data_IF_337183830106
#
_entry.id   IF_337183830106
#
_cell.length_a   1.000
_cell.length_b   1.000
_cell.length_c   1.000
_cell.angle_alpha   90.00
_cell.angle_beta   90.00
_cell.angle_gamma   90.00
#
_symmetry.space_group_name_H-M   'P 1'
#
loop_
_entity.id
_entity.type
_entity.pdbx_description
1 polymer ?
#
# COMPACT_ATOMS: atom_id res chain seq x y z
N UNK A 1 -13.87 -48.85 59.65
CA UNK A 1 -12.81 -47.75 58.95
C UNK A 1 -13.21 -47.35 58.19
N UNK A 2 -14.20 -46.32 57.79
CA UNK A 2 -14.85 -45.67 56.83
C UNK A 2 -13.64 -44.50 55.83
N UNK A 3 -12.95 -45.39 54.59
CA UNK A 3 -11.75 -44.48 54.03
C UNK A 3 -12.75 -43.33 53.06
N UNK A 4 -12.76 -42.16 53.68
CA UNK A 4 -13.04 -40.88 52.65
C UNK A 4 -12.38 -40.74 51.55
N UNK A 5 -12.90 -40.48 50.62
CA UNK A 5 -11.90 -40.33 49.11
C UNK A 5 -12.55 -38.78 48.60
N UNK A 6 -11.27 -38.19 48.73
CA UNK A 6 -11.49 -37.28 48.52
C UNK A 6 -11.10 -36.84 47.13
N UNK A 7 -12.03 -35.98 46.24
CA UNK A 7 -12.40 -35.77 45.24
C UNK A 7 -11.71 -34.67 44.54
N UNK A 8 -10.34 -34.72 44.13
CA UNK A 8 -9.46 -33.09 44.14
C UNK A 8 -9.83 -32.56 42.58
N UNK A 9 -10.61 -31.92 41.95
CA UNK A 9 -11.04 -31.51 40.89
C UNK A 9 -9.65 -30.47 40.27
N UNK A 10 -9.47 -30.76 38.97
CA UNK A 10 -8.44 -29.93 38.35
C UNK A 10 -9.52 -29.54 37.62
N UNK A 11 -9.02 -28.26 37.67
CA UNK A 11 -9.46 -26.73 36.62
C UNK A 11 -8.58 -26.79 35.35
N UNK A 12 -9.28 -27.69 34.68
CA UNK A 12 -8.58 -27.46 33.66
C UNK A 12 -9.01 -26.00 32.42
N UNK A 13 -8.02 -25.20 32.66
CA UNK A 13 -8.28 -23.81 31.89
C UNK A 13 -7.66 -24.43 30.78
N UNK A 14 -9.06 -24.91 29.51
CA UNK A 14 -9.03 -24.55 28.37
C UNK A 14 -8.87 -23.29 27.30
N UNK A 15 -7.75 -22.85 27.30
CA UNK A 15 -6.93 -21.96 26.57
C UNK A 15 -7.92 -22.04 24.52
N UNK A 16 -8.89 -21.53 24.81
CA UNK A 16 -9.45 -21.14 23.52
C UNK A 16 -7.98 -20.16 22.83
N UNK A 17 -7.37 -21.28 21.86
CA UNK A 17 -7.13 -20.51 20.94
C UNK A 17 -7.65 -19.33 19.95
N UNK A 18 -7.27 -17.63 20.27
CA UNK A 18 -7.95 -17.04 19.31
C UNK A 18 -7.49 -17.25 17.98
N UNK A 19 -8.07 -17.52 17.48
CA UNK A 19 -8.74 -17.44 15.72
C UNK A 19 -7.54 -16.17 15.30
N UNK A 20 -6.18 -15.85 15.30
CA UNK A 20 -5.93 -14.86 15.38
C UNK A 20 -6.02 -14.82 13.88
N UNK A 21 -6.92 -13.81 13.05
CA UNK A 21 -6.91 -13.59 11.87
C UNK A 21 -5.37 -13.52 11.40
N UNK A 22 -5.08 -14.01 10.40
CA UNK A 22 -3.84 -14.57 9.27
C UNK A 22 -3.87 -12.77 9.58
N UNK A 23 -2.76 -12.40 9.73
CA UNK A 23 -2.44 -10.57 9.56
C UNK A 23 -1.43 -11.43 8.28
N UNK A 24 -1.65 -11.25 7.25
CA UNK A 24 -0.57 -11.33 5.90
C UNK A 24 0.65 -10.47 6.00
N UNK A 25 1.66 -10.70 6.61
CA UNK A 25 2.70 -10.22 6.65
C UNK A 25 2.91 -9.25 5.18
N UNK A 26 3.12 -7.96 5.42
CA UNK A 26 4.10 -7.72 4.00
C UNK A 26 4.95 -8.03 3.29
N UNK A 27 5.12 -8.36 1.73
CA UNK A 27 6.43 -8.56 1.53
C UNK A 27 6.69 -7.16 0.79
N UNK A 28 7.88 -7.36 1.25
CA UNK A 28 8.65 -6.19 1.16
C UNK A 28 9.01 -5.77 0.11
N UNK A 29 9.45 -5.05 -1.05
CA UNK A 29 9.95 -4.65 -1.83
C UNK A 29 11.33 -4.92 -1.95
N UNK A 30 11.99 -5.92 -2.96
CA UNK A 30 13.32 -6.56 -3.36
C UNK A 30 14.33 -6.42 -4.20
N UNK A 31 15.56 -5.77 -3.85
CA UNK A 31 16.62 -6.26 -5.32
C UNK A 31 16.40 -7.30 -5.54
N UNK A 32 16.41 -7.64 -6.72
CA UNK A 32 16.39 -8.50 -7.47
C UNK A 32 18.23 -9.33 -8.19
N UNK A 33 18.62 -8.17 -9.04
CA UNK A 33 19.61 -7.99 -9.39
C UNK A 33 19.93 -6.49 -9.49
N UNK A 34 21.46 -6.47 -9.92
CA UNK A 34 22.20 -5.76 -10.53
C UNK A 34 23.54 -5.95 -11.93
N UNK A 35 23.13 -4.97 -12.83
CA UNK A 35 24.02 -4.85 -13.98
C UNK A 35 24.46 -4.00 -14.38
N UNK A 36 25.31 -3.54 -15.79
CA UNK A 36 26.22 -2.65 -16.09
C UNK A 36 26.20 -2.79 -18.05
N UNK A 37 25.90 -1.63 -18.27
CA UNK A 37 26.10 -1.49 -20.00
C UNK A 37 26.97 -0.60 -20.03
N UNK A 38 26.76 -0.64 -21.71
CA UNK A 38 27.73 0.56 -22.10
C UNK A 38 29.13 0.48 -22.17
N UNK A 39 29.82 1.83 -22.10
CA UNK A 39 31.26 1.87 -21.88
C UNK A 39 32.10 0.98 -21.08
N UNK A 40 30.88 0.93 -20.31
CA UNK A 40 31.83 -0.04 -19.11
C UNK A 40 32.17 0.12 -17.77
N UNK A 41 32.64 1.79 -17.49
CA UNK A 41 33.37 2.68 -16.20
C UNK A 41 32.51 2.36 -15.05
N UNK A 42 31.86 1.58 -14.40
CA UNK A 42 31.06 1.05 -13.75
C UNK A 42 31.94 0.97 -12.71
N UNK A 43 31.75 0.97 -11.25
CA UNK A 43 32.16 0.60 -9.91
C UNK A 43 30.99 0.50 -8.78
N UNK A 44 30.36 -0.84 -8.70
CA UNK A 44 29.53 -0.93 -8.08
C UNK A 44 29.89 -1.86 -6.06
N UNK A 45 29.65 -1.53 -5.52
CA UNK A 45 29.41 -1.84 -3.72
C UNK A 45 28.11 -2.38 -3.31
N UNK A 46 28.28 -3.25 -2.16
CA UNK A 46 27.31 -3.41 -1.46
C UNK A 46 27.68 -3.54 -0.46
N UNK A 47 26.80 -2.55 0.71
CA UNK A 47 27.19 -2.72 2.39
C UNK A 47 25.73 -2.80 3.05
N UNK A 48 25.85 -2.81 4.20
CA UNK A 48 25.20 -2.28 5.07
C UNK A 48 23.78 -1.39 5.24
N UNK A 49 24.69 -0.12 4.77
CA UNK A 49 24.26 1.14 4.03
C UNK A 49 23.45 1.21 2.64
N UNK A 50 23.42 0.35 1.42
CA UNK A 50 22.72 0.06 0.80
C UNK A 50 23.97 -0.46 -0.45
N UNK A 51 23.89 -0.06 -1.63
CA UNK A 51 24.25 -0.44 -3.03
C UNK A 51 24.77 1.39 -3.18
N UNK A 52 26.22 1.24 -3.30
CA UNK A 52 26.82 2.07 -3.91
C UNK A 52 27.57 1.93 -5.37
N UNK A 53 27.11 3.14 -6.33
CA UNK A 53 28.26 3.23 -7.28
C UNK A 53 28.79 4.56 -7.94
N UNK A 54 29.57 4.36 -8.18
CA UNK A 54 29.89 5.83 -9.40
C UNK A 54 30.15 4.88 -10.90
N UNK A 55 29.91 5.49 -11.84
CA UNK A 55 29.30 5.67 -13.58
C UNK A 55 29.62 6.66 -13.74
N UNK A 56 30.61 6.46 -14.98
CA UNK A 56 31.82 7.05 -15.80
C UNK A 56 33.09 7.09 -15.36
N UNK A 57 34.24 7.81 -15.64
CA UNK A 57 35.28 8.15 -16.12
C UNK A 57 35.28 9.20 -14.47
N UNK A 58 36.88 8.64 -13.98
CA UNK A 58 37.14 9.88 -12.68
C UNK A 58 38.84 9.51 -12.62
N UNK A 59 39.71 8.79 -13.50
CA UNK A 59 41.06 9.01 -12.98
C UNK A 59 42.09 9.98 -13.99
N UNK A 60 41.73 10.91 -14.97
CA UNK A 60 42.56 11.11 -15.40
C UNK A 60 42.07 13.29 -15.45
N UNK A 61 42.85 13.72 -14.60
CA UNK A 61 42.11 15.40 -14.81
C UNK A 61 42.48 15.95 -16.41
N UNK A 62 41.82 16.76 -16.65
CA UNK A 62 41.96 17.63 -17.94
C UNK A 62 43.28 17.97 -17.92
N UNK A 63 44.26 18.07 -18.75
CA UNK A 63 45.48 18.63 -18.29
C UNK A 63 45.49 20.53 -18.81
N UNK A 64 45.04 20.77 -19.91
CA UNK A 64 45.18 22.32 -20.59
C UNK A 64 44.65 22.83 -19.74
N UNK A 65 43.67 23.20 -19.13
CA UNK A 65 42.66 24.39 -18.55
C UNK A 65 41.91 24.71 -19.47
N UNK A 66 41.02 25.82 -18.39
CA UNK A 66 39.57 26.35 -19.71
C UNK A 66 39.80 26.78 -20.82
N UNK A 67 39.09 26.24 -21.55
CA UNK A 67 39.12 25.88 -23.31
C UNK A 67 40.60 25.49 -23.76
N UNK A 68 41.28 24.70 -23.22
CA UNK A 68 42.58 24.00 -23.90
C UNK A 68 41.83 23.55 -25.23
N UNK A 69 43.07 23.04 -25.77
CA UNK A 69 42.48 22.00 -26.96
C UNK A 69 42.09 20.44 -26.74
N UNK A 70 41.03 20.27 -27.75
CA UNK A 70 40.04 19.16 -27.53
C UNK A 70 41.08 17.81 -27.64
N UNK A 71 40.46 16.46 -26.83
CA UNK A 71 41.66 15.10 -26.74
C UNK A 71 40.88 14.52 -26.84
N UNK A 72 41.19 13.53 -28.21
CA UNK A 72 40.29 12.54 -28.28
C UNK A 72 40.41 11.10 -28.08
N UNK A 73 39.69 10.89 -26.97
CA UNK A 73 40.03 9.47 -26.77
C UNK A 73 40.47 9.06 -25.15
N UNK A 74 40.62 10.29 -24.67
CA UNK A 74 40.82 10.79 -23.14
C UNK A 74 39.08 10.23 -22.66
N UNK A 75 38.39 10.67 -23.11
CA UNK A 75 36.76 10.48 -22.28
C UNK A 75 36.89 9.13 -23.03
N UNK A 76 35.62 8.31 -22.32
CA UNK A 76 35.01 6.95 -23.44
C UNK A 76 33.90 8.44 -24.25
N UNK A 77 33.56 7.64 -25.44
CA UNK A 77 32.30 8.16 -26.22
C UNK A 77 31.02 7.03 -25.96
N UNK A 78 30.37 7.30 -25.52
CA UNK A 78 28.79 6.97 -25.07
C UNK A 78 28.26 7.08 -23.92
N UNK A 79 27.33 6.15 -23.27
CA UNK A 79 26.99 5.69 -21.95
C UNK A 79 27.65 4.84 -21.10
N UNK A 80 27.76 4.93 -20.26
CA UNK A 80 27.94 4.22 -18.59
C UNK A 80 26.76 4.11 -18.03
N UNK A 81 26.11 2.90 -17.82
CA UNK A 81 24.59 3.10 -17.81
C UNK A 81 24.72 1.28 -16.29
N UNK A 82 24.27 1.92 -15.25
CA UNK A 82 24.30 0.75 -14.25
C UNK A 82 22.70 1.15 -13.72
N UNK A 83 22.12 -0.40 -13.73
CA UNK A 83 21.01 -1.11 -13.21
C UNK A 83 20.57 -1.20 -11.90
N UNK A 84 19.51 -1.02 -11.25
CA UNK A 84 18.92 -1.99 -10.34
C UNK A 84 18.10 -2.66 -10.12
N UNK A 85 17.27 -3.77 -10.29
CA UNK A 85 16.35 -4.49 -10.74
C UNK A 85 15.73 -4.33 -9.08
N UNK A 86 13.71 -4.47 -9.34
CA UNK A 86 13.35 -4.24 -8.12
C UNK A 86 12.37 -4.79 -8.66
N UNK A 87 11.53 -5.95 -7.96
CA UNK A 87 10.70 -6.39 -7.40
C UNK A 87 9.73 -5.67 -6.00
N UNK A 88 8.63 -5.19 -6.70
CA UNK A 88 8.05 -4.06 -5.85
C UNK A 88 7.11 -4.64 -4.60
N UNK A 89 6.69 -5.61 -5.24
CA UNK A 89 6.05 -6.10 -4.01
C UNK A 89 4.51 -5.56 -3.61
N UNK A 90 4.32 -5.40 -2.54
CA UNK A 90 3.61 -4.63 -1.37
C UNK A 90 3.97 -3.46 -1.23
N UNK A 91 4.63 -2.83 -2.23
CA UNK A 91 5.30 -1.04 -2.34
C UNK A 91 5.85 -0.57 -1.33
N UNK A 92 6.57 0.12 -0.91
CA UNK A 92 7.42 0.76 -0.51
C UNK A 92 7.98 2.13 -0.87
N UNK A 93 9.17 1.91 -0.57
CA UNK A 93 10.17 3.09 -1.17
C UNK A 93 11.52 3.01 -1.54
N UNK A 94 11.96 3.54 -2.70
CA UNK A 94 13.51 3.81 -2.92
C UNK A 94 13.97 4.96 -2.56
N UNK A 95 15.30 4.83 -1.54
CA UNK A 95 16.22 5.86 -1.69
C UNK A 95 17.50 5.94 -1.36
N UNK A 96 18.03 6.66 -2.26
CA UNK A 96 19.26 7.24 -2.30
C UNK A 96 19.59 8.44 -2.52
N UNK A 97 20.71 8.87 -2.10
CA UNK A 97 21.46 9.84 -2.40
C UNK A 97 22.58 9.60 -3.99
N UNK A 98 22.71 10.74 -4.88
CA UNK A 98 23.07 11.07 -5.62
C UNK A 98 24.48 12.47 -6.07
N UNK A 99 25.10 12.49 -6.82
CA UNK A 99 26.28 13.99 -7.35
C UNK A 99 26.80 13.63 -8.90
N UNK A 100 26.99 14.49 -9.12
CA UNK A 100 27.77 14.12 -10.11
C UNK A 100 28.94 15.19 -10.46
N UNK A 101 30.27 15.04 -10.84
CA UNK A 101 31.01 15.81 -11.50
C UNK A 101 31.60 15.98 -12.85
N UNK A 102 31.99 16.82 -13.14
CA UNK A 102 32.62 16.61 -14.58
C UNK A 102 33.92 17.50 -14.71
N UNK A 103 34.35 18.16 -16.03
CA UNK A 103 35.41 18.75 -16.41
C UNK A 103 34.81 19.64 -16.99
N UNK A 104 33.95 18.71 -17.98
CA UNK A 104 32.74 19.64 -19.34
C UNK A 104 32.13 20.33 -18.73
N UNK A 105 31.74 21.42 -19.70
CA UNK A 105 30.81 22.43 -19.51
C UNK A 105 30.43 22.77 -20.93
N UNK A 106 29.76 21.63 -20.94
CA UNK A 106 28.73 21.06 -22.23
C UNK A 106 27.49 20.71 -21.98
N UNK A 107 26.67 20.96 -22.60
CA UNK A 107 25.26 19.93 -22.89
C UNK A 107 25.66 18.78 -23.60
N UNK A 108 26.82 17.82 -23.72
CA UNK A 108 26.98 16.88 -24.31
C UNK A 108 26.98 15.32 -23.04
N UNK A 109 27.69 15.93 -22.13
CA UNK A 109 27.97 15.03 -20.66
C UNK A 109 26.99 15.43 -19.57
N UNK A 110 25.69 14.49 -19.31
CA UNK A 110 25.34 14.39 -18.25
C UNK A 110 25.10 13.49 -17.87
N UNK A 111 24.13 13.47 -16.22
CA UNK A 111 23.92 12.52 -15.36
C UNK A 111 22.07 11.90 -15.39
N UNK A 112 21.55 11.00 -15.96
CA UNK A 112 20.31 10.87 -15.60
C UNK A 112 19.93 9.57 -14.73
N UNK A 113 19.00 9.81 -14.09
CA UNK A 113 18.46 8.65 -12.95
C UNK A 113 16.74 8.81 -13.85
N UNK A 114 16.44 7.42 -13.91
CA UNK A 114 15.50 7.46 -14.50
C UNK A 114 14.56 5.75 -13.95
N UNK A 115 13.50 5.86 -13.90
CA UNK A 115 12.64 4.01 -13.29
C UNK A 115 12.10 3.41 -14.92
N UNK A 116 12.20 2.67 -15.43
CA UNK A 116 11.81 1.78 -16.44
C UNK A 116 10.82 0.99 -15.69
N UNK A 117 9.50 1.48 -16.15
CA UNK A 117 8.36 0.39 -15.53
C UNK A 117 7.62 -0.37 -16.85
N UNK A 118 6.87 -1.45 -16.26
CA UNK A 118 6.18 -1.93 -17.14
C UNK A 118 5.11 -1.10 -18.78
N UNK A 119 4.86 0.45 -17.70
CA UNK A 119 3.64 1.11 -18.67
C UNK A 119 4.86 2.43 -18.89
N UNK A 120 6.01 2.81 -18.86
CA UNK A 120 6.80 3.44 -19.46
C UNK A 120 7.97 3.95 -18.80
N UNK A 121 8.60 5.20 -18.63
CA UNK A 121 10.12 5.92 -18.21
C UNK A 121 9.42 6.82 -17.26
N UNK A 122 9.72 6.96 -15.90
CA UNK A 122 9.94 8.29 -14.98
C UNK A 122 11.13 8.71 -14.63
N UNK A 123 11.41 9.90 -15.07
CA UNK A 123 12.32 10.30 -15.09
C UNK A 123 12.84 11.16 -13.47
N UNK A 124 13.72 10.77 -12.60
CA UNK A 124 14.04 11.33 -11.62
C UNK A 124 14.88 12.49 -11.42
N UNK A 125 15.73 12.56 -12.32
CA UNK A 125 17.16 13.37 -12.73
C UNK A 125 17.27 13.51 -13.98
N UNK A 126 17.04 14.61 -14.74
CA UNK A 126 17.17 14.90 -16.32
C UNK A 126 17.98 15.61 -16.16
N UNK A 127 19.11 14.88 -17.22
CA UNK A 127 20.37 15.66 -17.93
C UNK A 127 21.22 17.01 -16.69
N UNK A 128 21.71 16.33 -15.45
CA UNK A 128 21.73 16.88 -14.59
C UNK A 128 23.68 17.14 -15.06
N UNK A 129 24.01 18.12 -15.26
CA UNK A 129 25.46 18.77 -15.42
C UNK A 129 25.87 20.17 -15.72
N UNK A 130 26.75 20.63 -16.44
CA UNK A 130 27.21 21.51 -16.50
C UNK A 130 26.59 22.86 -17.63
N UNK A 131 25.43 23.28 -17.67
CA UNK A 131 25.13 23.85 -18.81
C UNK A 131 26.40 24.79 -19.53
N UNK A 132 26.60 24.94 -20.62
CA UNK A 132 27.82 25.59 -21.23
C UNK A 132 28.54 24.86 -22.41
N UNK A 133 29.40 25.62 -22.89
CA UNK A 133 30.40 25.11 -23.81
C UNK A 133 31.41 25.34 -23.50
N UNK A 134 32.08 25.18 -22.33
CA UNK A 134 33.32 25.79 -22.21
C UNK A 134 34.64 24.68 -21.39
N UNK A 135 35.14 24.30 -22.09
CA UNK A 135 35.75 22.53 -21.51
C UNK A 135 36.48 23.13 -20.36
N UNK A 136 36.82 21.99 -19.57
CA UNK A 136 37.93 22.52 -18.84
C UNK A 136 37.62 23.25 -17.42
N UNK A 137 36.50 23.29 -17.61
CA UNK A 137 35.81 24.45 -15.97
C UNK A 137 35.70 23.28 -14.88
N UNK A 138 36.39 22.68 -13.56
CA UNK A 138 35.65 22.14 -13.02
C UNK A 138 33.99 22.31 -12.36
N UNK A 139 33.29 21.22 -12.43
CA UNK A 139 31.89 21.45 -11.96
C UNK A 139 31.69 20.33 -11.26
N UNK A 140 30.54 20.20 -10.05
CA UNK A 140 30.18 19.49 -8.96
C UNK A 140 29.05 19.40 -8.53
N UNK A 141 28.21 18.97 -8.79
CA UNK A 141 27.26 19.29 -7.75
C UNK A 141 27.33 18.93 -6.42
N UNK A 142 26.24 19.25 -5.82
CA UNK A 142 26.18 18.66 -4.18
C UNK A 142 25.42 17.17 -4.08
N UNK A 143 25.68 16.85 -2.85
CA UNK A 143 25.29 15.21 -2.84
C UNK A 143 23.70 15.70 -2.76
N UNK A 144 22.14 15.09 -3.50
CA UNK A 144 21.09 15.11 -3.08
C UNK A 144 20.57 13.64 -2.93
N UNK A 145 19.97 13.97 -1.86
CA UNK A 145 19.27 12.79 -1.09
C UNK A 145 17.82 13.03 -2.14
N UNK A 146 17.45 11.78 -2.28
CA UNK A 146 16.12 11.18 -3.24
C UNK A 146 15.08 10.54 -2.59
N UNK A 147 14.31 10.02 -2.76
CA UNK A 147 13.17 9.20 -2.27
C UNK A 147 11.98 9.07 -2.98
N UNK A 148 11.42 8.29 -3.81
CA UNK A 148 10.70 7.77 -4.50
C UNK A 148 9.62 6.45 -4.17
N UNK A 149 8.58 6.87 -4.02
CA UNK A 149 7.30 5.99 -3.78
C UNK A 149 7.08 5.14 -5.00
N UNK A 150 7.57 3.67 -4.38
CA UNK A 150 7.16 2.21 -5.44
C UNK A 150 5.30 1.88 -5.15
N UNK A 151 4.54 2.95 -4.82
CA UNK A 151 3.50 2.28 -4.43
C UNK A 151 2.43 2.29 -5.79
N UNK A 152 2.48 2.92 -7.16
CA UNK A 152 2.00 2.92 -8.51
C UNK A 152 2.54 1.78 -9.36
N UNK A 153 3.31 1.10 -8.69
CA UNK A 153 4.46 -0.35 -9.22
C UNK A 153 4.13 -1.56 -8.11
N UNK A 154 2.88 -1.48 -7.34
CA UNK A 154 2.98 -2.66 -6.64
C UNK A 154 2.61 -3.71 -7.55
N UNK A 155 2.85 -4.95 -6.94
CA UNK A 155 3.25 -6.36 -7.62
C UNK A 155 3.71 -6.27 -8.99
N UNK A 156 4.54 -4.97 -9.62
CA UNK A 156 5.50 -5.47 -10.84
C UNK A 156 6.87 -5.09 -10.59
N UNK A 157 7.48 -5.83 -11.73
CA UNK A 157 8.89 -5.57 -11.76
C UNK A 157 9.29 -3.70 -12.30
N UNK A 158 10.48 -2.90 -11.50
CA UNK A 158 10.81 -1.86 -11.81
C UNK A 158 12.25 -1.57 -11.77
N UNK A 159 12.69 -1.14 -13.08
CA UNK A 159 14.45 -0.99 -13.11
C UNK A 159 15.08 0.16 -12.95
N UNK A 160 15.57 0.77 -11.80
CA UNK A 160 16.24 1.91 -11.64
C UNK A 160 17.64 2.24 -12.37
N UNK A 161 17.75 3.09 -13.32
CA UNK A 161 18.28 3.26 -14.69
C UNK A 161 19.35 4.51 -14.08
N UNK A 162 20.66 4.38 -14.13
CA UNK A 162 21.31 5.50 -13.71
C UNK A 162 22.76 5.70 -14.65
N UNK A 163 22.71 6.65 -15.44
CA UNK A 163 23.38 6.62 -16.69
C UNK A 163 24.24 8.33 -16.82
N UNK A 164 25.27 7.58 -16.93
CA UNK A 164 26.13 9.24 -17.41
C UNK A 164 26.95 8.86 -18.87
N UNK A 165 26.10 10.08 -19.77
CA UNK A 165 26.42 10.59 -21.07
C UNK A 165 27.69 10.83 -21.27
N UNK A 166 28.81 10.24 -21.98
CA UNK A 166 29.86 10.86 -22.42
C UNK A 166 30.34 11.26 -23.96
N UNK A 167 30.68 12.08 -24.42
CA UNK A 167 30.85 12.44 -25.92
C UNK A 167 32.09 12.04 -26.46
N UNK A 168 33.06 11.86 -25.50
CA UNK A 168 34.04 11.41 -26.25
C UNK A 168 35.59 12.22 -26.40
N UNK A 169 35.19 13.63 -25.99
CA UNK A 169 36.12 14.23 -26.14
C UNK A 169 36.58 15.12 -25.04
N UNK A 170 37.42 15.58 -24.30
CA UNK A 170 38.28 15.78 -23.82
C UNK A 170 38.10 15.65 -22.21
N UNK A 171 37.74 15.75 -21.39
CA UNK A 171 38.18 15.50 -19.70
C UNK A 171 36.74 14.54 -19.29
N UNK A 172 36.98 14.50 -18.03
CA UNK A 172 36.26 13.20 -17.35
C UNK A 172 34.88 13.77 -16.84
N UNK A 173 33.93 12.72 -16.47
CA UNK A 173 32.62 12.82 -16.20
C UNK A 173 32.17 11.76 -15.58
N UNK A 174 31.64 11.78 -14.11
CA UNK A 174 31.39 11.05 -13.20
C UNK A 174 30.35 11.18 -12.22
N UNK A 175 29.15 10.65 -12.00
CA UNK A 175 27.99 10.03 -11.51
C UNK A 175 28.33 9.14 -10.51
N UNK A 176 27.18 9.90 -9.25
CA UNK A 176 27.43 8.46 -8.11
C UNK A 176 26.18 8.37 -7.48
N UNK A 177 25.77 6.79 -7.13
CA UNK A 177 24.90 6.26 -6.52
C UNK A 177 25.53 6.12 -4.84
N UNK A 178 24.48 6.66 -3.86
CA UNK A 178 25.13 6.30 -2.26
C UNK A 178 23.71 6.01 -1.65
N UNK A 179 24.21 4.48 -1.23
CA UNK A 179 23.09 4.35 -0.23
C UNK A 179 21.54 3.64 -0.85
N UNK A 180 21.86 3.19 -1.90
CA UNK A 180 20.79 2.35 -2.42
C UNK A 180 19.73 2.06 -1.60
N UNK A 181 18.97 2.15 -1.30
CA UNK A 181 17.91 1.02 -0.45
C UNK A 181 16.31 1.14 -0.37
N UNK A 182 16.04 0.00 -0.19
CA UNK A 182 14.79 -0.74 -0.25
C UNK A 182 13.75 -0.14 1.04
N UNK A 183 13.45 0.51 1.81
CA UNK A 183 12.10 -0.06 3.06
C UNK A 183 10.63 0.11 2.61
N UNK A 184 9.81 -0.81 3.33
CA UNK A 184 8.34 -1.23 2.70
C UNK A 184 7.78 -1.20 4.07
N UNK A 185 6.11 -1.00 4.02
CA UNK A 185 5.45 -0.94 5.63
C UNK A 185 5.22 -1.90 5.79
N UNK A 186 5.56 -2.40 7.53
CA UNK A 186 5.25 -3.55 7.78
C UNK A 186 4.23 -3.95 8.24
N UNK A 187 3.25 -3.08 7.40
CA UNK A 187 1.52 -3.79 7.33
C UNK A 187 1.38 -3.89 5.92
N UNK A 188 1.03 -5.34 5.31
CA UNK A 188 0.42 -5.29 4.22
C UNK A 188 -0.53 -4.35 3.29
N UNK A 189 -1.04 -4.25 2.23
CA UNK A 189 -2.22 -3.34 1.76
C UNK A 189 -3.17 -4.43 1.99
N UNK A 190 -4.34 -4.09 1.49
CA UNK A 190 -5.41 -4.31 1.41
C UNK A 190 -5.82 -5.83 0.66
N UNK A 191 -5.97 -6.91 0.57
CA UNK A 191 -6.65 -7.79 -0.43
C UNK A 191 -7.58 -6.90 -1.42
N UNK A 192 -7.21 -7.60 -2.73
CA UNK A 192 -8.22 -6.52 -3.48
C UNK A 192 -9.56 -7.90 -3.35
N UNK A 193 -10.96 -7.17 -3.76
CA UNK A 193 -11.62 -7.79 -3.68
C UNK A 193 -11.91 -8.65 -5.27
N UNK A 194 -12.28 -10.10 -5.02
CA UNK A 194 -12.50 -10.72 -6.15
C UNK A 194 -13.71 -11.52 -6.39
N UNK A 195 -14.56 -11.55 -5.33
CA UNK A 195 -15.96 -11.78 -5.53
C UNK A 195 -16.85 -10.63 -6.39
N UNK A 196 -17.61 -11.62 -7.63
CA UNK A 196 -18.45 -10.49 -7.77
C UNK A 196 -19.34 -9.74 -6.98
N UNK A 197 -19.81 -10.21 -5.85
CA UNK A 197 -21.18 -9.33 -5.21
C UNK A 197 -20.39 -8.49 -4.01
N UNK A 198 -19.20 -9.30 -3.66
CA UNK A 198 -18.81 -8.19 -2.66
C UNK A 198 -18.35 -7.00 -3.61
N UNK A 199 -17.69 -6.91 -5.11
CA UNK A 199 -17.44 -5.77 -6.12
C UNK A 199 -18.87 -5.48 -6.35
N UNK A 200 -19.37 -5.50 -6.29
CA UNK A 200 -20.74 -5.00 -6.57
C UNK A 200 -21.40 -4.11 -4.99
N UNK A 201 -20.84 -4.66 -4.36
CA UNK A 201 -20.99 -3.70 -2.95
C UNK A 201 -20.45 -2.66 -2.69
N UNK A 202 -19.11 -2.60 -3.22
CA UNK A 202 -18.08 -1.62 -3.06
C UNK A 202 -18.40 -0.67 -3.91
N UNK A 203 -19.01 -1.24 -4.72
CA UNK A 203 -19.43 0.26 -6.10
C UNK A 203 -20.79 0.64 -5.72
N UNK A 204 -21.41 0.41 -4.49
CA UNK A 204 -22.35 1.09 -3.71
C UNK A 204 -23.86 -0.14 -3.67
N UNK A 205 -24.05 -0.93 -4.18
CA UNK A 205 -24.78 -1.89 -3.88
C UNK A 205 -25.16 -2.59 -2.90
N UNK A 206 -25.45 -2.14 -1.48
CA UNK A 206 -25.17 -2.57 -0.21
C UNK A 206 -26.38 -3.02 0.55
N UNK A 207 -27.61 -2.86 -0.31
CA UNK A 207 -28.59 -3.84 0.37
C UNK A 207 -28.87 -4.93 -0.62
N UNK A 208 -28.86 -6.06 0.13
CA UNK A 208 -29.36 -7.05 -0.55
C UNK A 208 -29.95 -7.73 0.68
N UNK A 209 -31.23 -7.89 0.25
CA UNK A 209 -32.35 -8.53 0.52
C UNK A 209 -33.03 -9.85 0.04
N UNK A 210 -32.33 -10.48 -1.17
CA UNK A 210 -32.78 -11.62 -1.65
C UNK A 210 -31.87 -12.43 -1.00
N UNK A 211 -31.00 -12.51 -0.66
CA UNK A 211 -30.77 -13.46 -0.04
C UNK A 211 -30.19 -13.86 1.48
N UNK A 212 -31.02 -12.75 1.78
CA UNK A 212 -31.53 -12.88 3.21
C UNK A 212 -32.13 -15.24 3.31
N UNK A 213 -31.96 -15.50 4.63
CA UNK A 213 -33.01 -16.81 4.83
C UNK A 213 -34.20 -16.13 4.58
N UNK A 214 -34.94 -17.37 4.26
CA UNK A 214 -36.65 -17.60 4.16
C UNK A 214 -37.38 -16.99 5.47
N UNK A 215 -37.29 -17.46 6.87
CA UNK A 215 -37.54 -17.44 8.21
C UNK A 215 -36.96 -15.53 7.92
N UNK A 216 -36.28 -15.26 7.48
CA UNK A 216 -35.32 -13.33 7.48
C UNK A 216 -36.48 -13.02 6.74
N UNK A 217 -36.30 -12.94 5.31
CA UNK A 217 -37.54 -12.81 4.68
C UNK A 217 -38.63 -12.02 4.93
N UNK A 218 -39.38 -13.11 5.43
CA UNK A 218 -40.72 -13.07 6.10
C UNK A 218 -40.92 -12.07 7.47
N UNK A 219 -39.75 -12.20 8.05
CA UNK A 219 -40.05 -11.23 8.83
C UNK A 219 -39.97 -9.88 8.55
N UNK A 220 -39.16 -9.41 7.58
CA UNK A 220 -38.92 -8.49 6.23
C UNK A 220 -40.13 -7.80 6.42
N UNK A 221 -40.83 -8.41 5.71
CA UNK A 221 -42.50 -8.35 4.66
C UNK A 221 -43.26 -7.92 5.94
N UNK A 222 -43.22 -8.73 7.03
CA UNK A 222 -44.38 -8.29 8.41
C UNK A 222 -43.80 -7.34 8.56
N UNK A 223 -42.84 -6.53 8.76
CA UNK A 223 -41.82 -5.23 9.64
C UNK A 223 -42.74 -4.34 8.92
N UNK A 224 -42.15 -4.57 7.72
CA UNK A 224 -42.36 -3.70 6.35
C UNK A 224 -44.40 -3.32 6.20
N UNK A 225 -44.94 -4.67 6.24
CA UNK A 225 -46.42 -4.69 6.14
C UNK A 225 -47.07 -4.04 7.46
N UNK A 226 -46.72 -3.83 8.44
CA UNK A 226 -47.22 -3.53 10.17
C UNK A 226 -46.90 -2.41 9.99
N UNK A 227 -45.62 -1.44 10.19
CA UNK A 227 -45.40 -0.32 9.60
C UNK A 227 -46.08 0.77 8.82
N UNK A 228 -46.22 -0.06 7.47
CA UNK A 228 -47.14 0.74 6.73
C UNK A 228 -48.46 0.90 6.81
N UNK A 229 -49.47 0.13 7.40
CA UNK A 229 -50.50 0.26 8.11
C UNK A 229 -50.54 1.28 9.26
N UNK A 230 -49.65 1.84 10.01
CA UNK A 230 -49.51 2.59 11.22
C UNK A 230 -49.23 3.68 10.01
N UNK A 231 -48.70 4.09 8.87
CA UNK A 231 -48.97 5.16 8.01
C UNK A 231 -47.20 5.75 8.10
N UNK A 232 -46.37 5.10 8.77
CA UNK A 232 -45.16 4.79 8.69
C UNK A 232 -44.20 4.12 7.61
N UNK A 233 -43.01 4.60 7.65
CA UNK A 233 -42.25 3.27 6.50
C UNK A 233 -40.68 3.33 7.27
N UNK A 234 -40.19 1.92 6.59
CA UNK A 234 -38.92 1.23 6.69
C UNK A 234 -37.72 1.72 5.78
N UNK A 235 -36.93 2.15 6.22
CA UNK A 235 -35.59 2.24 5.66
C UNK A 235 -34.64 1.00 6.05
N UNK A 236 -34.34 0.15 5.28
CA UNK A 236 -33.01 -0.78 4.98
C UNK A 236 -31.96 -0.07 4.82
N UNK A 237 -30.95 -0.39 5.62
CA UNK A 237 -29.66 0.15 5.12
C UNK A 237 -28.98 -0.68 4.88
N UNK A 238 -28.79 -2.10 5.66
CA UNK A 238 -28.04 -3.41 5.22
C UNK A 238 -28.71 -4.42 5.37
N UNK A 239 -28.61 -5.71 4.62
CA UNK A 239 -29.36 -7.06 4.96
C UNK A 239 -28.53 -7.99 4.58
N UNK A 240 -28.54 -8.54 3.74
CA UNK A 240 -27.28 -10.00 3.41
C UNK A 240 -26.02 -9.23 2.98
N UNK A 241 -24.62 -9.55 3.38
CA UNK A 241 -23.41 -9.21 2.94
C UNK A 241 -22.71 -10.34 1.86
N UNK A 242 -22.02 -10.39 1.37
CA UNK A 242 -21.08 -11.19 0.90
C UNK A 242 -20.15 -11.27 1.73
N UNK A 243 -19.41 -12.51 2.35
CA UNK A 243 -18.56 -12.96 3.17
C UNK A 243 -17.29 -12.06 2.99
N UNK A 244 -16.80 -12.01 1.96
CA UNK A 244 -15.88 -11.26 1.24
C UNK A 244 -15.80 -9.79 1.75
N UNK A 245 -16.56 -9.24 1.05
CA UNK A 245 -16.74 -7.74 1.36
C UNK A 245 -16.61 -7.79 2.95
N UNK A 246 -17.73 -8.46 3.99
CA UNK A 246 -17.18 -8.15 5.20
C UNK A 246 -16.11 -8.17 5.87
N UNK A 247 -15.08 -9.37 5.17
CA UNK A 247 -13.99 -9.22 5.58
C UNK A 247 -13.31 -7.94 5.31
N UNK A 248 -13.53 -7.41 4.26
CA UNK A 248 -12.76 -6.47 3.83
C UNK A 248 -13.00 -5.25 4.79
N UNK A 249 -14.39 -4.51 5.25
CA UNK A 249 -14.64 -3.89 6.01
C UNK A 249 -13.75 -3.38 7.47
N UNK A 250 -13.46 -5.40 7.85
CA UNK A 250 -13.10 -5.46 9.01
C UNK A 250 -11.52 -5.21 8.96
N UNK A 251 -10.85 -5.85 7.90
CA UNK A 251 -9.63 -5.50 7.55
C UNK A 251 -9.06 -4.11 6.92
N UNK A 252 -9.95 -3.43 6.78
CA UNK A 252 -9.67 -1.87 6.52
C UNK A 252 -9.70 -0.80 7.95
N UNK A 253 -10.30 -1.46 8.97
CA UNK A 253 -11.13 -1.21 10.39
C UNK A 253 -9.72 -1.23 11.59
N UNK A 254 -8.90 -3.00 11.07
CA UNK A 254 -8.09 -3.36 11.67
C UNK A 254 -6.70 -2.78 11.34
N UNK A 255 -6.63 -2.24 10.17
CA UNK A 255 -5.30 -1.72 9.27
C UNK A 255 -5.29 -0.63 10.06
N UNK A 256 -6.36 0.09 9.40
CA UNK A 256 -6.34 2.05 9.81
C UNK A 256 -6.22 1.93 11.51
N UNK A 257 -6.60 1.06 12.55
CA UNK A 257 -6.52 1.25 13.45
C UNK A 257 -5.06 1.09 14.38
N UNK A 258 -4.19 0.21 13.40
CA UNK A 258 -2.86 0.35 13.07
C UNK A 258 -1.91 1.70 12.68
N UNK A 259 -2.49 1.73 11.62
CA UNK A 259 -1.96 2.58 10.85
C UNK A 259 -1.59 4.02 10.96
N UNK A 260 -2.92 4.36 11.78
CA UNK A 260 -3.23 5.83 11.91
C UNK A 260 -2.69 6.73 13.10
N UNK A 261 -1.25 5.63 13.74
CA UNK A 261 -0.45 6.25 14.48
C UNK A 261 1.05 6.41 14.49
N UNK A 262 1.04 4.95 13.07
CA UNK A 262 3.08 5.29 12.35
C UNK A 262 2.99 6.52 11.40
N UNK A 263 4.62 6.39 11.99
CA UNK A 263 4.93 8.13 11.28
C UNK A 263 6.31 7.52 10.18
N UNK A 264 6.16 6.30 10.11
CA UNK A 264 7.07 5.68 8.82
C UNK A 264 6.85 6.41 7.64
N UNK A 265 7.80 6.96 6.94
CA UNK A 265 7.59 7.51 5.50
C UNK A 265 7.17 6.74 4.57
N UNK A 266 7.97 5.49 4.72
CA UNK A 266 7.44 4.61 3.50
C UNK A 266 6.12 3.62 4.11
N UNK A 267 5.31 4.04 4.75
CA UNK A 267 3.72 3.84 5.44
C UNK A 267 2.67 4.72 5.12
N UNK A 268 3.06 5.97 4.44
CA UNK A 268 2.46 7.40 4.63
C UNK A 268 1.41 6.49 3.14
N UNK A 269 1.61 6.55 1.89
CA UNK A 269 1.42 6.32 1.18
C UNK A 269 -0.06 5.14 1.45
N UNK A 270 -0.01 4.02 1.88
CA UNK A 270 -0.67 2.93 2.52
C UNK A 270 -1.42 3.64 3.76
N UNK A 271 -0.92 4.27 4.67
CA UNK A 271 -1.92 4.67 5.87
C UNK A 271 -2.86 5.53 4.58
N UNK A 272 -2.64 6.83 3.82
CA UNK A 272 -4.01 8.08 3.29
C UNK A 272 -4.67 6.90 2.46
N UNK A 273 -4.19 5.96 1.74
CA UNK A 273 -5.24 4.59 1.15
C UNK A 273 -6.37 4.58 1.88
N UNK A 274 -5.75 3.72 3.21
CA UNK A 274 -6.59 2.89 4.13
C UNK A 274 -7.66 4.08 4.53
N UNK A 275 -7.01 5.44 5.11
CA UNK A 275 -7.69 6.27 5.80
C UNK A 275 -8.85 6.59 4.77
N UNK A 276 -8.56 6.91 3.40
CA UNK A 276 -9.47 7.65 2.74
C UNK A 276 -10.65 5.87 2.39
N UNK A 277 -10.20 4.91 2.27
CA UNK A 277 -11.31 3.67 2.41
C UNK A 277 -12.02 3.47 3.70
N UNK A 278 -11.28 3.77 4.91
CA UNK A 278 -12.13 3.51 6.26
C UNK A 278 -13.32 4.93 6.37
N UNK A 279 -12.85 6.26 5.43
CA UNK A 279 -13.64 7.14 5.74
C UNK A 279 -14.99 7.31 4.45
N UNK A 280 -14.62 6.61 3.10
CA UNK A 280 -15.62 6.00 2.54
C UNK A 280 -16.56 4.79 3.04
N UNK A 281 -16.22 3.92 3.56
CA UNK A 281 -17.55 3.20 4.41
C UNK A 281 -17.92 3.54 5.86
N UNK A 282 -17.42 5.05 6.13
CA UNK A 282 -18.28 5.52 7.16
C UNK A 282 -17.69 4.64 8.61
N UNK A 283 -16.59 4.17 8.34
CA UNK A 283 -16.43 3.09 9.60
C UNK A 283 -16.10 4.03 10.91
N UNK A 284 -16.52 3.44 12.04
CA UNK A 284 -15.90 4.22 13.56
C UNK A 284 -15.17 3.35 14.37
N UNK A 285 -14.00 4.07 14.58
CA UNK A 285 -13.11 3.74 15.92
C UNK A 285 -13.76 2.78 16.69
N UNK A 286 -14.56 2.98 17.14
CA UNK A 286 -15.33 2.40 18.64
C UNK A 286 -16.03 1.54 18.04
N UNK A 287 -16.56 0.90 16.78
CA UNK A 287 -17.30 -0.53 16.23
C UNK A 287 -16.47 -0.84 15.30
N UNK A 288 -16.01 -2.01 15.77
CA UNK A 288 -15.12 -2.82 14.87
C UNK A 288 -16.01 -3.94 13.90
N UNK A 289 -15.95 -3.91 12.50
CA UNK A 289 -16.80 -4.39 12.03
C UNK A 289 -16.54 -5.92 12.40
N UNK A 290 -18.11 -7.20 12.15
CA UNK A 290 -17.65 -8.58 12.28
C UNK A 290 -16.61 -9.32 11.25
N UNK A 291 -16.59 -9.86 11.42
CA UNK A 291 -16.08 -10.97 10.53
C UNK A 291 -16.87 -11.33 9.56
N UNK A 292 -16.39 -12.25 8.41
CA UNK A 292 -17.13 -13.04 7.30
C UNK A 292 -18.09 -13.92 7.34
N UNK A 293 -18.45 -14.35 8.65
CA UNK A 293 -19.35 -15.32 9.57
C UNK A 293 -20.09 -15.42 10.28
N UNK A 294 -20.93 -13.79 9.82
CA UNK A 294 -21.89 -13.27 11.02
C UNK A 294 -22.81 -13.26 10.70
N UNK A 295 -24.02 -12.89 11.43
CA UNK A 295 -25.76 -12.67 10.86
C UNK A 295 -25.74 -11.92 9.85
N UNK A 296 -25.51 -11.43 9.21
CA UNK A 296 -25.45 -10.52 8.13
C UNK A 296 -25.00 -11.38 6.40
N UNK A 297 -23.83 -11.87 6.67
CA UNK A 297 -23.08 -13.25 5.63
C UNK A 297 -24.42 -14.15 5.76
N UNK A 298 -24.25 -14.73 7.27
CA UNK A 298 -25.16 -15.70 6.70
C UNK A 298 -26.90 -15.54 6.40
N UNK A 299 -27.45 -13.88 6.07
CA UNK A 299 -28.57 -13.79 5.35
C UNK A 299 -29.62 -14.05 6.74
N UNK A 300 -28.95 -13.48 8.02
CA UNK A 300 -29.96 -13.77 9.23
C UNK A 300 -30.33 -12.58 9.94
N UNK A 301 -29.47 -11.25 9.60
CA UNK A 301 -29.75 -9.92 10.31
C UNK A 301 -30.12 -8.93 9.19
N UNK A 302 -30.42 -7.58 9.74
CA UNK A 302 -31.06 -6.85 8.91
C UNK A 302 -30.71 -5.51 9.60
N UNK A 303 -30.11 -4.04 8.98
CA UNK A 303 -30.10 -3.10 10.15
C UNK A 303 -30.81 -2.30 9.74
N UNK A 304 -31.68 -1.77 10.00
CA UNK A 304 -32.90 -0.81 9.51
C UNK A 304 -33.63 0.03 10.44
N UNK A 305 -34.44 1.14 10.29
CA UNK A 305 -34.60 2.35 10.97
C UNK A 305 -36.53 2.00 10.12
N UNK A 306 -37.14 3.31 11.40
CA UNK A 306 -38.56 3.36 10.89
C UNK A 306 -38.62 4.50 11.51
N UNK A 307 -39.79 5.32 10.12
CA UNK A 307 -40.30 6.39 10.82
C UNK A 307 -41.36 6.62 12.31
N UNK A 308 -41.92 5.62 12.43
CA UNK A 308 -42.33 5.01 13.66
C UNK A 308 -41.78 5.19 14.78
N UNK A 309 -42.48 6.30 16.09
CA UNK A 309 -41.55 6.03 17.43
C UNK A 309 -40.46 4.68 17.85
N UNK A 310 -39.54 4.45 18.26
CA UNK A 310 -38.61 3.83 18.76
C UNK A 310 -39.44 2.67 19.52
N UNK A 311 -40.11 3.17 20.23
CA UNK A 311 -41.12 2.22 21.39
C UNK A 311 -41.55 1.27 20.33
N UNK A 312 -42.68 1.83 19.76
CA UNK A 312 -43.89 1.41 18.45
C UNK A 312 -43.13 0.29 17.64
N UNK A 313 -42.05 0.71 17.15
CA UNK A 313 -40.80 0.08 16.19
C UNK A 313 -40.41 -1.66 16.73
N UNK A 314 -40.30 -1.19 18.00
CA UNK A 314 -39.38 -2.19 18.90
C UNK A 314 -40.31 -3.40 18.38
N UNK A 315 -41.71 -2.91 18.97
CA UNK A 315 -42.92 -3.80 19.38
C UNK A 315 -43.47 -4.31 18.61
N UNK A 316 -43.53 -3.74 17.11
CA UNK A 316 -43.71 -4.19 15.78
C UNK A 316 -42.46 -5.24 15.49
N UNK A 317 -41.39 -5.13 15.67
CA UNK A 317 -40.22 -5.94 15.14
C UNK A 317 -40.32 -7.19 16.29
N UNK A 318 -40.77 -7.09 17.63
CA UNK A 318 -40.54 -8.47 18.37
C UNK A 318 -42.15 -9.29 18.08
N UNK A 319 -43.34 -8.53 17.37
CA UNK A 319 -44.51 -9.56 16.64
C UNK A 319 -43.68 -10.24 15.48
N UNK A 320 -43.18 -10.33 14.43
CA UNK A 320 -42.44 -10.23 13.42
C UNK A 320 -41.25 -11.13 13.63
N UNK A 321 -41.12 -12.04 15.03
CA UNK A 321 -40.07 -12.58 15.43
C UNK A 321 -38.46 -11.93 15.08
N UNK A 322 -38.83 -10.74 15.07
CA UNK A 322 -37.10 -9.96 15.05
C UNK A 322 -36.78 -9.79 16.63
N UNK A 323 -35.34 -9.54 17.08
CA UNK A 323 -35.03 -8.64 18.26
C UNK A 323 -33.75 -8.27 17.82
N UNK A 324 -33.18 -6.94 18.81
CA UNK A 324 -32.02 -6.62 18.83
C UNK A 324 -31.21 -7.28 20.01
N UNK A 325 -29.99 -8.19 19.21
CA UNK A 325 -28.55 -8.50 19.90
C UNK A 325 -28.33 -7.64 21.26
N UNK A 326 -27.86 -6.23 20.48
CA UNK A 326 -27.17 -5.27 21.30
C UNK A 326 -27.64 -3.85 21.05
N UNK A 327 -28.85 -3.73 21.65
CA UNK A 327 -29.98 -2.62 21.68
C UNK A 327 -29.32 -1.23 22.37
N UNK A 328 -28.54 -1.13 22.70
CA UNK A 328 -27.36 0.02 23.07
C UNK A 328 -26.39 0.46 22.34
N UNK A 329 -25.51 -0.64 22.14
CA UNK A 329 -24.35 -0.44 20.70
C UNK A 329 -24.87 0.15 19.56
N UNK A 330 -25.68 -1.45 18.94
CA UNK A 330 -26.16 -1.27 17.65
C UNK A 330 -27.80 -0.86 17.78
N UNK A 331 -28.21 -0.11 17.83
CA UNK A 331 -29.88 -0.09 17.98
C UNK A 331 -30.80 0.28 16.69
N UNK A 332 -29.88 -0.54 15.63
CA UNK A 332 -30.45 -0.40 14.01
C UNK A 332 -30.36 -2.08 13.64
N UNK A 333 -29.39 -2.79 14.58
CA UNK A 333 -29.39 -4.05 13.93
C UNK A 333 -30.59 -5.03 14.59
N UNK A 334 -30.90 -5.98 13.78
CA UNK A 334 -32.25 -7.12 14.06
C UNK A 334 -31.65 -8.22 13.72
N UNK A 335 -31.80 -9.16 14.21
CA UNK A 335 -31.78 -10.97 14.16
C UNK A 335 -32.97 -11.45 14.12
N UNK A 336 -33.50 -12.43 13.44
CA UNK A 336 -34.48 -13.60 13.59
C UNK A 336 -34.63 -14.39 14.89
N UNK A 337 -35.21 -14.31 15.62
CA UNK A 337 -35.30 -15.40 16.80
C UNK A 337 -34.91 -16.68 16.67
#
# INVERSE_FOLDING_TARGET
MRKQIKFFACLIFIFFPHLASSQEEATPAAVTGTSVSGVGYVDVSSDATGINATIGRWDTPYPYGLNGPRVPGLEPNGPSIFYIDVDVNDGGRASFSYSYKTWDSGVYNWYDVYVETPTGVVNLVNKLGQPGSNYGTFFSSSEVALSVSLDEWRDQQVRFVFLVQQDGWGDQSQGAVIGFGLRSCTVAPLTPLTDAAALAFEGGQTVDTANLTAEMQTALSCVQTAVAEEGGTVRVNSAYRPPEYQNHLRAVWDKWNLLRNMREPECSDLRDEIQAEFQRHGLLLTQRPATGTGPHTEGRAIDMRSSLTTARFLEITGQCSLYRRLPVTDPVHFEHQ
#
